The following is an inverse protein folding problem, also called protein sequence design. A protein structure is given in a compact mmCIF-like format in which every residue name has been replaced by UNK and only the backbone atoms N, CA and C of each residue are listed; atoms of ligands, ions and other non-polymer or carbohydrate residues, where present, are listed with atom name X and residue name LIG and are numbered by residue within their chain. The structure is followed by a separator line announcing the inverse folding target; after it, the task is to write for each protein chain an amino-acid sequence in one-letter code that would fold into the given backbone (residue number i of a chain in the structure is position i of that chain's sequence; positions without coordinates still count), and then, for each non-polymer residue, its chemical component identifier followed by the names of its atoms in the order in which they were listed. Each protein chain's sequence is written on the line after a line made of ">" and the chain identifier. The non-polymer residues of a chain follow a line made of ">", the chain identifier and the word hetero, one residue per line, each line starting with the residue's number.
data_IF_242230069917
#
_entry.id   IF_242230069917
#
_cell.length_a   1.000
_cell.length_b   1.000
_cell.length_c   1.000
_cell.angle_alpha   90.00
_cell.angle_beta   90.00
_cell.angle_gamma   90.00
#
_symmetry.space_group_name_H-M   'P 1'
#
loop_
_entity.id
_entity.type
_entity.pdbx_description
1 polymer ?
#
# COMPACT_ATOMS: atom_id res chain seq x y z
N UNK A 1 1.76 -34.78 -4.68
CA UNK A 1 2.36 -34.60 -5.52
C UNK A 1 2.41 -32.74 -5.60
N UNK A 2 0.99 -31.87 -5.13
CA UNK A 2 1.20 -30.46 -4.74
C UNK A 2 1.98 -30.16 -3.79
N UNK A 3 1.80 -31.21 -2.71
CA UNK A 3 2.31 -30.38 -1.65
C UNK A 3 3.84 -30.65 -1.68
N UNK A 4 4.46 -31.68 -2.35
CA UNK A 4 5.70 -31.43 -2.66
C UNK A 4 6.75 -30.49 -3.93
N UNK A 5 5.45 -30.09 -4.07
CA UNK A 5 6.16 -28.88 -5.59
C UNK A 5 6.18 -27.72 -4.51
N UNK A 6 5.28 -27.23 -3.54
CA UNK A 6 5.69 -26.68 -2.46
C UNK A 6 7.05 -26.35 -1.64
N UNK A 7 7.79 -27.11 -1.73
CA UNK A 7 8.27 -27.57 -0.42
C UNK A 7 9.63 -27.70 -0.91
N UNK A 8 9.67 -26.90 -2.08
CA UNK A 8 11.40 -27.47 -2.84
C UNK A 8 11.53 -25.74 -3.76
N UNK A 9 11.11 -24.95 -3.29
CA UNK A 9 11.54 -23.56 -4.05
C UNK A 9 12.72 -23.46 -3.02
N UNK A 10 13.95 -23.91 -3.99
CA UNK A 10 15.04 -23.29 -3.05
C UNK A 10 15.45 -22.13 -2.66
N UNK A 11 16.71 -21.60 -1.79
CA UNK A 11 16.08 -19.63 -1.36
C UNK A 11 16.57 -19.27 -2.18
N UNK A 12 17.18 -19.89 -3.17
CA UNK A 12 17.68 -18.18 -4.38
C UNK A 12 16.07 -18.09 -5.57
N UNK A 13 15.68 -19.63 -5.48
CA UNK A 13 14.45 -19.41 -6.56
C UNK A 13 13.58 -18.12 -5.53
N UNK A 14 13.63 -18.31 -4.49
CA UNK A 14 12.15 -17.08 -4.27
C UNK A 14 12.83 -15.80 -3.81
N UNK A 15 14.35 -15.91 -4.16
CA UNK A 15 15.12 -14.53 -4.48
C UNK A 15 14.51 -13.73 -5.60
N UNK A 16 14.54 -14.61 -6.72
CA UNK A 16 14.37 -14.47 -7.86
C UNK A 16 13.16 -14.10 -8.04
N UNK A 17 11.84 -14.92 -6.93
CA UNK A 17 10.44 -14.56 -6.82
C UNK A 17 10.16 -12.84 -6.59
N UNK A 18 11.00 -12.95 -5.19
CA UNK A 18 10.69 -11.47 -4.75
C UNK A 18 11.42 -10.05 -5.49
N UNK A 19 12.27 -10.63 -6.62
CA UNK A 19 13.12 -9.29 -7.65
C UNK A 19 11.34 -9.24 -8.24
N UNK A 20 11.52 -10.10 -8.98
CA UNK A 20 10.38 -9.77 -10.07
C UNK A 20 8.97 -9.59 -9.37
N UNK A 21 8.62 -9.67 -8.30
CA UNK A 21 7.35 -9.09 -7.86
C UNK A 21 7.31 -7.52 -7.37
N UNK A 22 8.66 -7.76 -6.67
CA UNK A 22 8.91 -6.60 -6.65
C UNK A 22 9.44 -5.30 -7.13
N UNK A 23 9.92 -6.21 -8.91
CA UNK A 23 9.62 -5.09 -10.10
C UNK A 23 8.40 -4.88 -10.72
N UNK A 24 7.57 -5.33 -10.40
CA UNK A 24 5.94 -5.28 -11.11
C UNK A 24 4.54 -4.44 -9.97
N UNK A 25 5.51 -4.66 -8.49
CA UNK A 25 4.86 -3.63 -7.66
C UNK A 25 5.29 -2.19 -7.82
N UNK A 26 6.44 -1.79 -8.51
CA UNK A 26 6.86 -0.87 -8.66
C UNK A 26 6.74 -0.06 -10.21
N UNK A 27 6.04 -0.97 -11.08
CA UNK A 27 5.49 -0.60 -12.33
C UNK A 27 4.43 -0.18 -12.37
N UNK A 28 4.41 0.76 -12.96
CA UNK A 28 3.10 1.97 -13.03
C UNK A 28 2.24 1.33 -14.45
N UNK A 29 2.90 1.23 -15.24
CA UNK A 29 2.41 0.78 -16.20
C UNK A 29 1.53 -0.75 -16.18
N UNK A 30 1.51 -1.25 -14.81
CA UNK A 30 0.97 -2.30 -14.20
C UNK A 30 -0.60 -1.89 -13.85
N UNK A 31 -1.74 -2.22 -13.86
CA UNK A 31 -3.03 -1.80 -13.16
C UNK A 31 -2.69 -2.33 -11.80
N UNK A 32 -3.56 -1.55 -10.90
CA UNK A 32 -3.21 -1.71 -9.55
C UNK A 32 -3.35 -2.91 -8.81
N UNK A 33 -4.20 -3.96 -9.83
CA UNK A 33 -4.95 -4.79 -9.16
C UNK A 33 -3.41 -6.30 -9.06
N UNK A 34 -2.81 -6.08 -10.08
CA UNK A 34 -1.69 -6.64 -10.63
C UNK A 34 -0.29 -6.46 -9.68
N UNK A 35 -0.45 -5.04 -9.30
CA UNK A 35 0.52 -4.85 -8.47
C UNK A 35 0.33 -5.35 -6.52
N UNK A 36 -1.45 -5.72 -6.46
CA UNK A 36 -1.92 -5.80 -5.16
C UNK A 36 -1.24 -7.31 -5.54
N UNK A 37 -1.60 -8.07 -6.80
CA UNK A 37 -0.79 -9.57 -6.45
C UNK A 37 -0.20 -9.80 -6.36
N UNK A 38 1.20 -8.74 -6.77
CA UNK A 38 2.54 -9.19 -6.80
C UNK A 38 2.57 -8.77 -5.34
N UNK A 39 2.48 -7.98 -4.12
CA UNK A 39 2.46 -7.93 -2.39
C UNK A 39 1.79 -9.13 -1.72
N UNK A 40 0.65 -9.62 -2.16
CA UNK A 40 -0.23 -10.69 -2.06
C UNK A 40 1.42 -12.06 -1.92
N UNK A 41 1.89 -12.42 -3.20
CA UNK A 41 2.42 -13.58 -3.74
C UNK A 41 4.23 -13.40 -2.95
N UNK A 42 4.33 -11.91 -2.59
CA UNK A 42 5.43 -11.68 -2.19
C UNK A 42 5.52 -11.81 -0.38
N UNK A 43 4.10 -11.76 0.17
CA UNK A 43 3.84 -11.90 1.70
C UNK A 43 3.92 -13.43 1.79
N UNK A 44 3.02 -14.06 1.08
CA UNK A 44 3.03 -15.53 0.80
C UNK A 44 4.84 -16.16 1.39
N UNK A 45 5.64 -15.58 0.56
CA UNK A 45 7.25 -16.08 0.74
C UNK A 45 7.73 -15.24 2.55
N UNK A 46 6.84 -14.74 2.68
CA UNK A 46 7.89 -14.15 4.07
C UNK A 46 8.05 -15.61 5.34
N UNK A 47 7.39 -16.27 5.39
CA UNK A 47 6.76 -17.66 6.40
C UNK A 47 7.65 -18.45 5.63
N UNK A 48 8.13 -18.44 4.61
CA UNK A 48 8.95 -19.58 4.03
C UNK A 48 10.23 -19.26 4.50
N UNK A 49 10.57 -17.88 3.87
CA UNK A 49 11.66 -17.19 4.43
C UNK A 49 12.52 -17.43 5.90
N UNK A 50 11.29 -16.61 6.71
CA UNK A 50 11.40 -16.88 8.06
C UNK A 50 12.03 -18.44 8.93
N UNK A 51 11.49 -18.80 8.32
CA UNK A 51 11.75 -20.70 8.38
C UNK A 51 13.12 -21.40 8.00
N UNK A 52 13.66 -20.61 6.92
CA UNK A 52 14.81 -21.52 6.67
C UNK A 52 15.69 -21.66 7.52
N UNK A 53 16.76 -22.61 7.86
CA UNK A 53 17.88 -22.47 8.09
C UNK A 53 18.99 -22.58 7.32
N UNK A 54 19.27 -22.91 6.04
CA UNK A 54 19.77 -22.80 5.12
C UNK A 54 20.74 -21.70 4.87
N UNK A 55 20.25 -21.07 4.87
CA UNK A 55 21.12 -19.58 4.67
C UNK A 55 19.86 -18.27 5.13
N UNK A 56 20.74 -17.85 6.62
CA UNK A 56 20.17 -17.24 7.31
C UNK A 56 20.37 -16.05 6.75
N UNK A 57 21.63 -15.44 6.39
CA UNK A 57 22.21 -13.85 5.87
C UNK A 57 21.42 -13.72 4.57
N UNK A 58 21.21 -14.67 3.32
CA UNK A 58 20.77 -14.63 2.33
C UNK A 58 18.82 -14.26 2.57
N UNK A 59 18.56 -15.18 3.72
CA UNK A 59 16.96 -15.00 4.33
C UNK A 59 16.80 -13.39 5.08
N UNK A 60 17.76 -12.72 5.96
CA UNK A 60 17.45 -11.30 6.32
C UNK A 60 17.67 -10.45 5.02
N UNK A 61 18.86 -10.87 4.60
CA UNK A 61 18.65 -10.00 3.14
C UNK A 61 17.10 -9.83 1.95
N UNK A 62 16.69 -11.00 1.73
CA UNK A 62 15.63 -11.21 1.53
C UNK A 62 14.24 -10.29 2.16
N UNK A 63 13.93 -10.20 3.17
CA UNK A 63 13.31 -9.88 4.21
C UNK A 63 13.44 -8.24 4.33
N UNK A 64 14.86 -7.92 4.40
CA UNK A 64 15.19 -5.98 4.11
C UNK A 64 14.97 -5.80 2.89
N UNK A 65 15.27 -6.47 1.83
CA UNK A 65 14.54 -6.09 0.48
C UNK A 65 13.17 -5.89 0.40
N UNK A 66 12.55 -6.67 0.64
CA UNK A 66 10.80 -6.84 0.89
C UNK A 66 10.47 -5.52 1.68
N UNK A 67 10.84 -5.43 2.97
CA UNK A 67 10.41 -4.12 3.76
C UNK A 67 10.80 -2.82 2.72
N UNK A 68 11.95 -2.62 1.87
CA UNK A 68 12.63 -1.60 1.35
C UNK A 68 11.68 -1.76 0.43
N UNK A 69 10.77 -2.44 -0.11
CA UNK A 69 9.92 -2.54 -1.79
C UNK A 69 8.31 -2.23 -0.92
N UNK A 70 7.78 -2.64 -0.13
CA UNK A 70 6.76 -2.06 0.51
C UNK A 70 7.01 -0.84 1.08
N UNK A 71 7.68 -0.73 1.83
CA UNK A 71 8.03 1.06 2.61
C UNK A 71 7.97 2.28 1.00
N UNK A 72 8.64 1.81 0.08
CA UNK A 72 8.58 2.65 -1.38
C UNK A 72 7.57 2.96 -2.09
N UNK A 73 6.90 1.21 -1.87
CA UNK A 73 5.29 1.34 -2.26
C UNK A 73 4.19 2.28 -1.44
N UNK A 74 4.56 2.10 -0.23
CA UNK A 74 3.39 2.86 0.40
C UNK A 74 3.53 4.50 0.04
N UNK A 75 5.14 4.80 0.00
CA UNK A 75 4.91 6.20 -0.10
C UNK A 75 4.45 6.97 -1.72
N UNK A 76 4.67 5.57 -2.63
CA UNK A 76 4.05 6.02 -3.99
C UNK A 76 2.74 5.73 -4.36
N UNK A 77 2.34 5.38 -3.25
CA UNK A 77 0.78 5.58 -2.94
C UNK A 77 0.14 6.26 -2.22
N UNK A 78 0.36 7.23 -1.08
CA UNK A 78 0.78 8.04 -0.70
C UNK A 78 0.38 9.48 -1.46
N UNK A 79 0.92 9.70 -2.58
CA UNK A 79 1.23 10.38 -3.52
C UNK A 79 0.07 10.28 -4.48
N UNK A 80 -0.44 9.01 -4.92
CA UNK A 80 -1.83 8.78 -5.91
C UNK A 80 -3.02 8.79 -5.06
N UNK A 81 -2.99 8.71 -3.69
CA UNK A 81 -4.25 8.86 -2.83
C UNK A 81 -4.64 10.04 -3.09
N UNK A 82 -3.64 11.32 -2.23
CA UNK A 82 -3.66 13.03 -2.20
C UNK A 82 -3.84 13.31 -3.55
N UNK A 83 -3.51 12.99 -5.11
CA UNK A 83 -3.93 13.73 -6.31
C UNK A 83 -5.32 12.87 -6.30
N UNK A 84 -5.62 11.79 -6.00
CA UNK A 84 -7.20 11.69 -6.16
C UNK A 84 -8.30 12.39 -5.13
N UNK A 85 -7.73 12.58 -3.94
CA UNK A 85 -8.92 13.41 -3.20
C UNK A 85 -8.70 15.05 -2.89
N UNK A 86 -7.34 15.32 -3.97
CA UNK A 86 -7.71 17.12 -4.31
C UNK A 86 -8.04 17.29 -5.69
N UNK A 87 -8.45 16.39 -6.88
CA UNK A 87 -8.99 16.50 -7.67
C UNK A 87 -10.16 16.20 -7.97
N UNK A 88 -11.27 15.56 -6.77
CA UNK A 88 -12.50 16.00 -6.63
C UNK A 88 -12.95 16.87 -6.89
N UNK A 89 -13.97 17.14 -7.93
CA UNK A 89 -14.28 18.80 -7.94
C UNK A 89 -15.25 19.00 -7.22
N UNK A 90 -15.22 19.86 -6.84
CA UNK A 90 -16.39 20.81 -5.51
C UNK A 90 -17.59 21.00 -6.25
N UNK A 91 -18.37 19.29 -6.19
CA UNK A 91 -19.40 18.92 -6.04
C UNK A 91 -20.39 19.57 -4.93
N UNK A 92 -20.59 20.60 -4.27
CA UNK A 92 -21.56 21.29 -3.47
C UNK A 92 -21.36 22.99 -2.97
N UNK A 93 -21.40 23.92 -4.22
CA UNK A 93 -21.83 25.48 -4.42
C UNK A 93 -21.81 26.28 -5.59
N UNK A 94 -22.20 26.32 -6.77
CA UNK A 94 -23.36 27.25 -6.24
C UNK A 94 -24.39 26.80 -7.88
N UNK A 95 -25.54 26.62 -7.75
CA UNK A 95 -26.69 26.31 -8.74
C UNK A 95 -26.79 27.83 -8.95
N UNK A 96 -25.92 28.01 -9.85
CA UNK A 96 -26.51 29.77 -10.08
C UNK A 96 -27.58 29.90 -11.30
N UNK A 97 -28.61 30.32 -11.19
CA UNK A 97 -29.48 30.89 -11.23
C UNK A 97 -28.74 31.47 -12.35
N UNK A 98 -29.51 31.17 -13.94
CA UNK A 98 -29.75 32.03 -14.91
C UNK A 98 -31.05 31.76 -15.40
N UNK A 99 -31.84 32.40 -15.60
CA UNK A 99 -33.16 32.72 -15.85
C UNK A 99 -32.65 33.45 -17.62
N UNK A 100 -33.44 32.93 -18.18
CA UNK A 100 -33.63 33.43 -19.75
C UNK A 100 -35.14 33.21 -20.18
N UNK A 101 -35.77 34.45 -20.30
CA UNK A 101 -37.24 34.68 -20.74
C UNK A 101 -36.86 34.57 -22.49
N UNK A 102 -37.69 34.13 -23.39
CA UNK A 102 -37.92 34.36 -24.26
C UNK A 102 -38.76 32.75 -24.99
N UNK A 103 -39.79 32.90 -26.08
CA UNK A 103 -40.55 31.63 -26.19
C UNK A 103 -40.22 31.65 -27.66
N UNK A 104 -39.58 30.15 -28.20
CA UNK A 104 -40.26 29.79 -29.45
C UNK A 104 -40.20 28.34 -29.17
N UNK A 105 -41.18 27.47 -29.57
CA UNK A 105 -40.86 25.93 -29.22
C UNK A 105 -40.65 25.37 -30.46
N UNK A 106 -39.37 24.99 -30.51
CA UNK A 106 -38.59 23.56 -31.33
C UNK A 106 -38.37 22.49 -30.87
N UNK A 107 -38.97 21.71 -30.88
CA UNK A 107 -39.17 20.03 -30.20
C UNK A 107 -38.10 19.51 -30.59
N UNK A 108 -37.16 19.60 -31.35
CA UNK A 108 -36.32 18.80 -32.00
C UNK A 108 -35.68 19.13 -31.63
N UNK A 109 -35.03 20.48 -30.82
CA UNK A 109 -34.00 21.27 -29.75
C UNK A 109 -34.07 20.29 -28.92
N UNK A 110 -35.09 20.48 -28.14
CA UNK A 110 -35.00 20.17 -26.70
C UNK A 110 -34.32 18.73 -26.28
N UNK A 111 -35.10 18.05 -27.47
CA UNK A 111 -34.52 16.24 -27.15
C UNK A 111 -32.94 16.32 -27.05
N UNK A 112 -32.74 17.08 -28.30
CA UNK A 112 -30.57 17.00 -28.33
C UNK A 112 -30.31 17.72 -27.15
N UNK A 113 -31.13 18.77 -26.37
CA UNK A 113 -30.04 19.47 -25.46
C UNK A 113 -30.66 18.45 -23.57
N UNK A 114 -31.58 18.02 -23.80
CA UNK A 114 -31.37 16.79 -23.01
C UNK A 114 -31.13 15.82 -23.22
N UNK A 115 -30.80 15.06 -23.99
CA UNK A 115 -29.61 14.04 -24.40
C UNK A 115 -28.15 13.83 -23.84
N UNK A 116 -27.72 15.65 -24.41
CA UNK A 116 -26.79 15.70 -24.41
C UNK A 116 -25.97 15.91 -23.07
N UNK A 117 -26.78 16.51 -21.96
CA UNK A 117 -27.27 16.93 -20.38
C UNK A 117 -27.20 15.27 -19.70
N UNK A 118 -28.14 14.62 -20.14
CA UNK A 118 -27.97 13.30 -19.94
C UNK A 118 -26.39 12.18 -19.92
N UNK A 119 -26.17 12.60 -21.36
CA UNK A 119 -24.72 11.89 -21.29
C UNK A 119 -23.48 11.97 -21.17
N UNK A 120 -24.00 13.85 -20.49
CA UNK A 120 -22.45 14.34 -19.60
C UNK A 120 -22.87 13.90 -18.50
N UNK A 121 -23.91 13.71 -18.08
CA UNK A 121 -24.28 13.17 -16.38
C UNK A 121 -23.90 11.53 -16.18
N UNK A 122 -24.42 11.03 -17.28
CA UNK A 122 -24.01 9.45 -17.20
C UNK A 122 -22.57 9.75 -17.39
N UNK A 123 -21.53 10.56 -18.00
CA UNK A 123 -20.16 10.54 -18.35
C UNK A 123 -19.35 10.59 -16.98
N UNK A 124 -19.70 11.74 -16.12
CA UNK A 124 -19.08 12.16 -14.96
C UNK A 124 -19.65 11.42 -13.98
N UNK A 125 -21.20 10.52 -13.78
CA UNK A 125 -21.33 9.79 -12.84
C UNK A 125 -20.45 8.43 -12.96
N UNK A 126 -20.02 7.87 -14.39
CA UNK A 126 -18.80 6.94 -14.83
C UNK A 126 -17.46 7.13 -14.13
N UNK A 127 -16.73 8.31 -14.35
CA UNK A 127 -15.82 8.77 -14.03
C UNK A 127 -15.73 9.04 -12.15
N UNK A 128 -16.85 9.71 -11.67
CA UNK A 128 -16.84 9.32 -10.19
C UNK A 128 -17.25 7.65 -9.71
N UNK A 129 -17.95 6.83 -10.33
CA UNK A 129 -17.52 5.64 -9.93
C UNK A 129 -16.12 4.87 -10.64
N UNK A 130 -15.40 5.00 -11.21
CA UNK A 130 -14.24 4.45 -11.54
C UNK A 130 -13.32 4.97 -10.39
N UNK A 131 -13.19 6.42 -10.39
CA UNK A 131 -12.67 6.95 -9.19
C UNK A 131 -12.64 6.49 -7.87
N UNK A 132 -13.94 5.95 -7.44
CA UNK A 132 -14.38 5.38 -6.28
C UNK A 132 -13.81 4.33 -5.97
N UNK A 133 -14.31 3.03 -7.12
CA UNK A 133 -13.65 1.64 -7.21
C UNK A 133 -12.05 2.16 -7.02
N UNK A 134 -11.14 2.51 -7.82
CA UNK A 134 -9.82 2.99 -7.51
C UNK A 134 -9.01 2.82 -6.30
N UNK A 135 -9.64 3.84 -6.20
CA UNK A 135 -9.89 4.55 -4.27
C UNK A 135 -9.90 3.35 -3.03
N UNK A 136 -11.07 2.33 -3.63
CA UNK A 136 -10.77 1.64 -2.68
C UNK A 136 -9.67 0.47 -3.06
N UNK A 137 -9.25 0.17 -4.38
CA UNK A 137 -8.49 -0.90 -4.05
C UNK A 137 -6.87 -0.66 -3.86
N UNK A 138 -6.90 0.64 -4.12
CA UNK A 138 -5.19 1.39 -3.66
C UNK A 138 -5.57 1.44 -2.26
N UNK A 139 -6.94 1.75 -1.32
CA UNK A 139 -7.24 1.44 0.40
C UNK A 139 -6.66 -0.17 0.53
N UNK A 140 -6.93 -0.58 -0.03
CA UNK A 140 -7.38 -2.45 0.17
C UNK A 140 -5.81 -2.94 0.11
N UNK A 141 -4.75 -1.93 -0.90
CA UNK A 141 -3.75 -2.67 -0.76
C UNK A 141 -2.77 -1.72 -0.03
N UNK A 142 -3.09 -0.50 0.51
CA UNK A 142 -2.11 0.07 1.60
C UNK A 142 -2.46 -0.49 2.81
N UNK A 143 -3.82 -1.16 2.90
CA UNK A 143 -4.01 -1.89 4.51
C UNK A 143 -3.17 -3.56 4.36
N UNK A 144 -3.37 -4.17 3.28
CA UNK A 144 -2.33 -5.19 2.79
C UNK A 144 -0.68 -4.65 3.27
N UNK A 145 -0.15 -4.22 2.44
CA UNK A 145 1.31 -3.31 2.49
C UNK A 145 1.58 -3.08 4.40
N UNK A 146 0.42 -2.63 5.07
CA UNK A 146 0.80 -1.92 6.54
C UNK A 146 1.14 -3.29 7.20
N UNK A 147 -0.01 -4.55 7.08
CA UNK A 147 0.01 -5.37 7.90
C UNK A 147 1.11 -6.77 7.38
N UNK A 148 1.61 -6.56 5.90
CA UNK A 148 2.77 -7.08 5.55
C UNK A 148 4.41 -6.92 6.04
N UNK A 149 3.94 -5.13 6.23
CA UNK A 149 5.28 -4.71 6.80
C UNK A 149 5.51 -4.82 8.45
N UNK A 150 4.52 -4.55 9.16
CA UNK A 150 4.21 -5.54 10.31
C UNK A 150 4.77 -6.40 10.53
N UNK A 151 4.40 -7.80 9.59
CA UNK A 151 4.44 -9.53 10.13
C UNK A 151 6.26 -9.30 9.73
N UNK A 152 6.48 -8.30 8.67
CA UNK A 152 8.32 -8.43 8.38
C UNK A 152 8.90 -7.63 8.90
N UNK A 153 8.50 -6.89 10.09
CA UNK A 153 9.54 -6.39 11.18
C UNK A 153 9.55 -7.53 12.23
N UNK A 154 8.44 -7.97 12.51
CA UNK A 154 8.33 -8.97 13.51
C UNK A 154 9.38 -10.12 13.05
N UNK A 155 9.67 -10.44 12.12
CA UNK A 155 10.76 -11.42 11.49
C UNK A 155 11.72 -11.34 11.59
N UNK A 156 12.16 -10.12 11.18
CA UNK A 156 13.48 -9.36 11.24
C UNK A 156 13.65 -9.18 12.59
N UNK A 157 12.87 -9.45 13.49
CA UNK A 157 12.78 -8.87 15.30
C UNK A 157 13.49 -10.14 15.93
N UNK A 158 12.96 -10.96 15.35
CA UNK A 158 12.94 -12.57 15.80
C UNK A 158 13.73 -13.33 14.95
N UNK A 159 14.57 -12.86 13.85
CA UNK A 159 15.35 -14.08 13.04
C UNK A 159 16.40 -14.72 14.02
N UNK A 160 17.54 -13.75 14.58
CA UNK A 160 18.46 -14.28 15.01
C UNK A 160 17.98 -14.83 16.30
N UNK A 161 16.67 -14.77 17.09
CA UNK A 161 16.63 -15.90 18.41
C UNK A 161 16.27 -17.34 18.29
N UNK A 162 16.46 -17.58 17.13
CA UNK A 162 16.40 -19.27 16.77
C UNK A 162 17.68 -20.11 16.88
N UNK A 163 19.14 -19.28 17.22
CA UNK A 163 20.14 -19.76 17.69
C UNK A 163 20.43 -19.30 19.22
N UNK A 164 20.62 -20.22 19.98
CA UNK A 164 20.92 -19.69 21.84
C UNK A 164 22.65 -19.50 21.80
N UNK A 165 23.34 -19.10 20.69
CA UNK A 165 24.92 -18.67 21.07
C UNK A 165 25.00 -17.46 20.70
N UNK A 166 24.73 -16.61 20.53
CA UNK A 166 25.58 -14.82 20.67
C UNK A 166 24.33 -13.96 20.88
N UNK A 167 24.67 -13.24 22.20
CA UNK A 167 24.40 -11.87 22.54
C UNK A 167 24.10 -10.57 21.74
N UNK A 168 25.02 -10.83 20.90
CA UNK A 168 25.69 -9.93 20.41
C UNK A 168 25.17 -8.90 18.58
N UNK A 169 24.30 -10.21 18.53
CA UNK A 169 23.84 -9.94 17.39
C UNK A 169 22.56 -9.93 16.83
N UNK A 170 21.77 -9.33 18.59
CA UNK A 170 20.51 -9.10 18.60
C UNK A 170 19.97 -7.87 18.46
N UNK A 171 20.78 -6.58 17.66
CA UNK A 171 19.94 -5.32 17.12
C UNK A 171 20.31 -5.70 15.59
N UNK A 172 18.67 -4.70 15.46
CA UNK A 172 18.32 -4.63 13.65
C UNK A 172 19.92 -3.56 13.14
N UNK A 173 20.42 -3.85 12.05
CA UNK A 173 21.18 -3.49 11.35
C UNK A 173 20.66 -1.80 10.87
N UNK A 174 21.92 -0.75 10.76
CA UNK A 174 21.23 0.19 10.18
C UNK A 174 20.35 0.49 9.20
N UNK A 175 20.55 -0.58 7.94
CA UNK A 175 19.99 -0.60 6.92
C UNK A 175 18.43 -1.04 7.40
N UNK A 176 18.12 -1.45 8.33
CA UNK A 176 16.86 -2.14 8.86
C UNK A 176 15.87 -1.02 9.47
N UNK A 177 16.86 -0.21 10.44
CA UNK A 177 16.32 0.38 11.45
C UNK A 177 15.68 1.80 10.59
N UNK A 178 16.45 2.32 9.36
CA UNK A 178 16.65 3.26 8.29
C UNK A 178 15.17 2.99 7.15
N UNK A 179 15.43 1.43 7.40
CA UNK A 179 13.46 1.00 5.84
C UNK A 179 12.24 0.91 7.47
N UNK A 180 12.61 0.84 8.92
CA UNK A 180 11.25 1.19 9.68
C UNK A 180 11.17 2.37 10.37
N UNK A 181 12.01 3.33 10.14
CA UNK A 181 12.08 4.73 10.37
C UNK A 181 11.45 5.45 8.73
N UNK A 182 11.62 5.03 7.91
CA UNK A 182 10.57 5.47 6.39
C UNK A 182 9.50 4.86 6.47
N UNK A 183 8.76 3.40 6.93
CA UNK A 183 7.87 3.24 7.38
C UNK A 183 7.12 3.80 8.46
N UNK A 184 7.84 4.27 9.30
CA UNK A 184 6.98 5.33 10.26
C UNK A 184 6.55 6.56 9.88
N UNK A 185 7.43 7.00 9.02
CA UNK A 185 7.04 8.23 8.24
C UNK A 185 5.83 8.36 7.39
N UNK A 186 5.89 7.39 6.20
CA UNK A 186 5.61 6.98 5.04
C UNK A 186 4.03 6.84 5.97
N UNK A 187 3.67 5.75 7.25
CA UNK A 187 2.57 5.08 7.43
C UNK A 187 1.79 6.29 8.59
N UNK A 188 2.30 7.03 9.27
CA UNK A 188 1.77 8.62 9.57
C UNK A 188 0.77 9.39 8.56
N UNK A 189 2.01 9.59 7.06
CA UNK A 189 1.45 10.20 6.14
C UNK A 189 0.19 9.73 5.44
N UNK A 190 0.10 8.44 5.33
CA UNK A 190 -0.52 7.66 4.53
C UNK A 190 -1.83 7.61 6.17
N UNK A 191 -1.91 7.39 7.13
CA UNK A 191 -2.72 7.97 8.13
C UNK A 191 -3.50 8.94 8.25
N UNK A 192 -2.57 9.98 8.21
CA UNK A 192 -3.33 11.45 8.17
C UNK A 192 -4.15 11.77 6.53
N UNK A 193 -3.36 11.13 5.30
CA UNK A 193 -4.43 11.16 4.24
C UNK A 193 -5.59 10.58 4.35
N UNK A 194 -5.67 8.94 5.26
CA UNK A 194 -7.06 8.66 5.26
C UNK A 194 -7.94 9.26 5.81
N UNK A 195 -7.79 9.77 7.04
CA UNK A 195 -8.06 10.53 8.14
C UNK A 195 -9.06 12.11 7.12
N UNK A 196 -8.26 12.05 6.24
CA UNK A 196 -8.53 13.29 5.62
C UNK A 196 -9.41 13.24 4.81
N UNK A 197 -9.46 12.14 3.84
CA UNK A 197 -10.34 11.78 3.04
C UNK A 197 -11.38 10.64 3.74
N UNK A 198 -11.67 11.07 5.09
CA UNK A 198 -12.87 10.59 5.76
C UNK A 198 -13.41 9.24 5.41
N UNK A 199 -11.72 7.99 5.38
CA UNK A 199 -11.97 6.90 5.37
C UNK A 199 -11.98 6.19 6.95
N UNK A 200 -12.31 4.96 7.06
CA UNK A 200 -11.97 4.29 8.15
C UNK A 200 -10.82 4.16 8.49
N UNK A 201 -10.29 4.29 9.55
CA UNK A 201 -9.14 4.51 9.96
C UNK A 201 -8.62 3.60 10.81
N UNK A 202 -9.25 3.03 11.81
CA UNK A 202 -9.09 2.50 13.24
C UNK A 202 -8.30 1.38 12.60
N UNK A 203 -8.67 0.17 12.09
CA UNK A 203 -8.08 -1.11 11.85
C UNK A 203 -6.44 -0.93 10.84
N UNK A 204 -6.27 0.16 10.23
CA UNK A 204 -5.01 0.50 9.58
C UNK A 204 -4.24 1.33 10.70
N UNK A 205 -4.78 2.09 11.32
CA UNK A 205 -4.02 2.23 12.48
C UNK A 205 -3.83 1.52 13.27
N UNK A 206 -4.40 0.63 13.92
CA UNK A 206 -4.14 -0.49 14.91
C UNK A 206 -3.12 -1.21 14.21
N UNK A 207 -3.24 -2.20 13.10
CA UNK A 207 -2.25 -2.56 12.84
C UNK A 207 -1.15 -2.01 12.34
N UNK A 208 -0.81 -0.07 12.23
CA UNK A 208 0.15 0.39 12.12
C UNK A 208 0.88 0.55 13.15
N UNK A 209 0.06 0.93 14.27
CA UNK A 209 0.89 0.95 15.76
C UNK A 209 1.36 -0.11 16.65
N UNK A 210 0.94 -1.70 16.14
CA UNK A 210 1.13 -2.80 16.72
C UNK A 210 2.46 -2.99 15.21
N UNK A 211 2.76 -2.60 14.94
CA UNK A 211 4.09 -3.00 13.89
C UNK A 211 5.54 -2.67 14.58
N UNK A 212 5.02 -1.47 15.49
CA UNK A 212 6.42 -1.11 16.65
C UNK A 212 6.32 -1.82 18.05
N UNK A 213 5.29 -2.76 18.50
CA UNK A 213 5.45 -3.07 19.85
C UNK A 213 6.46 -4.31 20.08
N UNK A 214 6.83 -4.11 18.90
CA UNK A 214 7.52 -5.82 18.82
C UNK A 214 9.51 -5.38 19.00
N UNK A 215 9.22 -4.22 18.71
CA UNK A 215 10.66 -3.49 18.75
C UNK A 215 11.31 -3.10 20.10
N UNK A 216 12.58 -3.66 20.38
CA UNK A 216 12.94 -2.04 21.55
C UNK A 216 13.30 -1.01 21.53
N UNK A 217 12.96 -0.76 22.70
CA UNK A 217 13.14 0.62 22.96
C UNK A 217 14.13 1.70 22.58
N UNK A 218 14.95 1.37 22.27
CA UNK A 218 16.52 1.52 21.34
C UNK A 218 15.89 1.54 20.33
N UNK A 219 15.62 0.77 19.89
CA UNK A 219 15.14 1.11 18.10
C UNK A 219 14.09 2.24 17.72
N UNK A 220 12.96 1.85 18.76
CA UNK A 220 12.09 3.04 18.29
C UNK A 220 12.25 4.55 19.05
N UNK A 221 13.34 4.50 19.71
CA UNK A 221 13.85 6.14 19.58
C UNK A 221 14.84 6.41 18.89
N UNK A 222 15.33 5.39 18.18
CA UNK A 222 16.43 5.72 16.40
C UNK A 222 15.01 5.77 15.36
N UNK A 223 14.03 5.61 15.65
CA UNK A 223 13.23 5.58 14.46
C UNK A 223 12.68 6.20 14.53
N UNK A 224 12.01 7.12 16.09
CA UNK A 224 11.21 8.49 16.37
C UNK A 224 11.79 9.36 16.54
N UNK A 225 13.24 9.55 17.27
CA UNK A 225 14.34 10.42 17.97
C UNK A 225 14.66 11.79 17.05
N UNK A 226 14.48 10.90 15.36
CA UNK A 226 14.90 11.87 14.77
C UNK A 226 14.10 13.08 14.01
N UNK A 227 12.59 13.66 14.13
CA UNK A 227 12.14 14.54 14.36
C UNK A 227 12.81 16.04 14.33
#
# INVERSE_FOLDING_TARGET
>A
LIHNVRAQLNMEQRARVIHLYSKNLHDTALPINVQATSVRLMLILVDFIFHNSTNRDLGRTLLVTMLHSLTTKLDTLRFIIFRILTNKPIASSTIFHQRPHGITTDQSELKKRQANSINTIIKLKSLQQESSTELSEIKSLVQSIVMGLKTIIWCLSHYNKQDKADTASKILADEEILSIRNFFRFGVLNCRLFVFGQFETKELIDNFASAFTVLHAQVIKSVIGSQ
#
